data_IF_096390598459
#
_entry.id   IF_096390598459
#
_cell.length_a   1.000
_cell.length_b   1.000
_cell.length_c   1.000
_cell.angle_alpha   90.00
_cell.angle_beta   90.00
_cell.angle_gamma   90.00
#
_symmetry.space_group_name_H-M   'P 1'
#
loop_
_entity.id
_entity.type
_entity.pdbx_description
1 polymer ?
#
# COMPACT_ATOMS: atom_id res chain seq x y z
N UNK A 1 7.12 3.93 -10.36
CA UNK A 1 8.28 2.74 -10.13
C UNK A 1 9.20 2.63 -8.83
N UNK A 2 8.63 1.45 -8.39
CA UNK A 2 10.03 1.11 -7.11
C UNK A 2 10.76 0.22 -7.35
N UNK A 3 11.89 0.80 -7.06
CA UNK A 3 12.97 -0.60 -7.89
C UNK A 3 13.12 -1.44 -6.18
N UNK A 4 12.96 -2.99 -6.40
CA UNK A 4 13.11 -3.56 -5.66
C UNK A 4 14.17 -5.03 -6.07
N UNK A 5 15.04 -5.21 -6.91
CA UNK A 5 15.79 -5.48 -7.16
C UNK A 5 16.90 -6.31 -6.50
N UNK A 6 17.06 -7.97 -6.10
CA UNK A 6 17.69 -8.44 -5.71
C UNK A 6 19.18 -7.84 -5.35
N UNK A 7 19.67 -7.20 -6.85
CA UNK A 7 21.51 -6.39 -6.36
C UNK A 7 21.58 -5.39 -5.73
N UNK A 8 20.84 -4.54 -6.19
CA UNK A 8 20.43 -3.25 -5.25
C UNK A 8 20.02 -2.56 -4.43
N UNK A 9 19.07 -3.74 -3.94
CA UNK A 9 17.53 -2.83 -2.98
C UNK A 9 17.61 -4.24 -1.95
N UNK A 10 18.40 -4.70 -1.37
CA UNK A 10 18.39 -5.61 -0.06
C UNK A 10 17.10 -5.10 1.01
N UNK A 11 17.46 -3.94 1.25
CA UNK A 11 17.04 -3.33 2.75
C UNK A 11 15.07 -3.02 2.31
N UNK A 12 14.86 -2.68 0.93
CA UNK A 12 13.54 -2.80 0.80
C UNK A 12 12.89 -4.06 0.36
N UNK A 13 13.64 -5.21 -0.32
CA UNK A 13 12.93 -6.38 -0.03
C UNK A 13 13.13 -7.16 1.58
N UNK A 14 14.09 -6.78 2.07
CA UNK A 14 13.90 -7.34 3.45
C UNK A 14 12.42 -6.72 4.31
N UNK A 15 12.22 -5.22 3.72
CA UNK A 15 10.92 -4.50 4.40
C UNK A 15 9.77 -5.47 3.38
N UNK A 16 9.59 -5.72 2.48
CA UNK A 16 9.03 -7.00 1.50
C UNK A 16 8.52 -8.33 2.33
N UNK A 17 9.69 -8.94 2.85
CA UNK A 17 9.67 -9.72 3.35
C UNK A 17 8.28 -9.82 4.93
N UNK A 18 9.37 -8.42 5.56
CA UNK A 18 8.34 -8.58 6.43
C UNK A 18 6.58 -8.40 7.30
N UNK A 19 6.67 -7.35 5.78
CA UNK A 19 5.36 -7.27 5.50
C UNK A 19 4.22 -8.68 4.84
N UNK A 20 5.19 -9.57 4.38
CA UNK A 20 4.57 -10.86 3.43
C UNK A 20 4.23 -11.40 4.77
N UNK A 21 5.59 -11.79 5.53
CA UNK A 21 5.99 -13.21 6.64
C UNK A 21 5.27 -12.36 7.97
N UNK A 22 4.81 -11.58 8.25
CA UNK A 22 4.34 -11.67 9.72
C UNK A 22 2.96 -10.50 9.74
N UNK A 23 1.96 -11.32 9.98
CA UNK A 23 0.48 -11.09 10.05
C UNK A 23 -0.15 -9.72 10.81
N UNK A 24 1.22 -9.06 11.11
CA UNK A 24 0.69 -7.60 11.70
C UNK A 24 -0.41 -6.90 11.06
N UNK A 25 -1.73 -6.66 12.00
CA UNK A 25 -2.43 -5.81 11.40
C UNK A 25 -2.16 -4.52 10.33
N UNK A 26 -0.99 -3.80 10.94
CA UNK A 26 -0.91 -2.90 10.40
C UNK A 26 0.47 -2.23 9.53
N UNK A 27 1.02 -3.28 9.20
CA UNK A 27 2.40 -3.07 8.25
C UNK A 27 1.76 -3.98 6.69
N UNK A 28 1.30 -4.92 6.58
CA UNK A 28 0.79 -5.62 5.03
C UNK A 28 0.45 -4.79 4.26
N UNK A 29 -0.05 -3.78 3.83
CA UNK A 29 -1.21 -2.79 3.27
C UNK A 29 -0.23 -1.64 2.78
N UNK A 30 -0.13 -1.73 1.66
CA UNK A 30 -0.23 -0.10 0.99
C UNK A 30 -1.00 0.68 1.38
N UNK A 31 -0.91 1.71 2.24
CA UNK A 31 -1.68 2.85 2.67
C UNK A 31 -1.87 3.99 1.74
N UNK A 32 -3.08 4.35 1.18
CA UNK A 32 -3.24 5.49 0.51
C UNK A 32 -3.97 6.46 1.85
N UNK A 33 -3.12 7.88 1.89
CA UNK A 33 -3.86 8.70 2.34
C UNK A 33 -4.56 9.54 1.76
N UNK A 34 -5.93 10.48 1.22
CA UNK A 34 -6.47 11.27 0.43
C UNK A 34 -5.88 12.53 1.83
N UNK A 35 -5.50 13.59 1.39
CA UNK A 35 -5.41 14.87 2.32
C UNK A 35 -6.08 15.89 1.45
N UNK A 36 -6.53 17.17 2.16
CA UNK A 36 -6.87 18.30 2.19
C UNK A 36 -5.59 19.15 1.63
N UNK A 37 -5.59 19.42 0.53
CA UNK A 37 -4.56 20.98 0.82
C UNK A 37 -5.18 21.88 0.73
N UNK A 38 -4.46 22.99 1.41
CA UNK A 38 -4.93 24.30 2.24
C UNK A 38 -4.98 25.01 1.18
N UNK A 39 -6.05 26.32 0.77
CA UNK A 39 -5.92 27.14 -0.32
C UNK A 39 -5.00 28.43 -0.23
N UNK A 40 -4.60 28.94 -1.30
CA UNK A 40 -3.36 29.60 -1.40
C UNK A 40 -3.35 30.60 -0.30
N UNK A 41 -4.31 31.44 0.03
CA UNK A 41 -4.53 32.65 0.91
C UNK A 41 -4.15 31.85 2.68
N UNK A 42 -4.63 30.40 2.52
CA UNK A 42 -4.22 29.56 3.80
C UNK A 42 -3.17 28.72 3.89
N UNK A 43 -1.68 28.62 2.75
CA UNK A 43 -0.78 28.44 2.79
C UNK A 43 -0.29 28.28 4.32
N UNK A 44 0.27 28.86 5.09
CA UNK A 44 0.56 28.25 6.40
C UNK A 44 -0.07 27.49 7.32
N UNK A 45 -1.00 26.88 7.08
CA UNK A 45 -1.52 25.55 7.80
C UNK A 45 -1.18 24.22 6.96
N UNK A 46 -1.99 23.11 7.84
CA UNK A 46 -0.83 22.13 7.41
C UNK A 46 -2.23 21.34 6.41
N UNK A 47 -1.86 20.48 5.68
CA UNK A 47 -2.74 19.58 5.17
C UNK A 47 -2.87 18.18 5.81
N UNK A 48 -4.70 18.40 5.95
CA UNK A 48 -5.16 17.45 6.76
C UNK A 48 -5.59 15.86 6.30
N UNK A 49 -5.58 15.05 7.52
CA UNK A 49 -5.67 13.39 6.36
C UNK A 49 -7.68 13.51 6.23
N UNK A 50 -7.91 13.74 4.99
CA UNK A 50 -9.20 13.50 4.94
C UNK A 50 -10.10 11.66 5.16
N UNK A 51 -8.77 11.01 4.45
CA UNK A 51 -9.04 9.54 4.44
C UNK A 51 -8.25 8.62 4.22
N UNK A 52 -8.59 7.58 4.02
CA UNK A 52 -7.79 6.03 4.42
C UNK A 52 -8.26 4.84 3.05
N UNK A 53 -7.76 4.70 2.22
CA UNK A 53 -7.52 3.49 1.35
C UNK A 53 -6.46 2.44 1.60
N UNK A 54 -7.05 1.32 1.68
CA UNK A 54 -5.83 0.17 1.63
C UNK A 54 -6.09 -1.04 0.85
N UNK A 55 -4.35 -1.60 0.16
CA UNK A 55 -4.34 -2.78 -0.49
C UNK A 55 -3.36 -3.59 -0.15
N UNK A 56 -3.98 -4.47 0.47
CA UNK A 56 -2.95 -5.97 1.02
C UNK A 56 -1.93 -7.17 -0.32
N UNK A 57 -0.29 -6.54 -0.01
CA UNK A 57 0.48 -7.00 -0.68
C UNK A 57 0.37 -8.25 -0.88
N UNK A 58 0.15 -8.90 0.55
CA UNK A 58 -0.61 -10.72 0.47
C UNK A 58 -1.76 -11.09 -0.19
N UNK A 59 -2.26 -10.35 -0.12
CA UNK A 59 -3.50 -10.35 -1.30
C UNK A 59 -3.44 -10.61 -2.74
N UNK A 60 -2.26 -10.15 -3.28
CA UNK A 60 -1.51 -9.90 -4.50
C UNK A 60 -1.00 -11.35 -4.72
N UNK A 61 -0.37 -11.77 -3.66
CA UNK A 61 0.53 -12.71 -3.81
C UNK A 61 -0.37 -14.03 -3.49
N UNK A 62 -1.45 -14.30 -2.58
CA UNK A 62 -2.28 -14.99 -2.70
C UNK A 62 -2.99 -15.39 -3.47
N UNK A 63 -3.79 -14.74 -4.15
CA UNK A 63 -4.91 -14.64 -5.64
C UNK A 63 -3.75 -14.76 -6.39
N UNK A 64 -2.74 -14.67 -6.45
CA UNK A 64 -1.34 -14.46 -7.52
C UNK A 64 -1.90 -13.80 -9.05
N UNK A 65 -2.11 -12.46 -8.42
CA UNK A 65 -3.00 -11.43 -10.11
C UNK A 65 -2.48 -9.99 -8.92
N UNK A 66 -1.88 -9.40 -10.36
CA UNK A 66 -1.54 -7.92 -10.03
C UNK A 66 -3.10 -7.35 -9.86
N UNK A 67 -3.52 -5.87 -9.16
CA UNK A 67 -4.28 -5.01 -9.08
C UNK A 67 -4.64 -4.29 -10.22
N UNK A 68 -5.37 -4.26 -11.18
CA UNK A 68 -5.60 -3.35 -12.26
C UNK A 68 -7.30 -2.75 -11.96
N UNK A 69 -6.81 -1.33 -12.42
CA UNK A 69 -7.74 -0.58 -12.41
C UNK A 69 -8.94 -0.77 -11.09
N UNK A 70 -8.86 -1.52 -10.24
CA UNK A 70 -9.97 -1.56 -8.82
C UNK A 70 -10.10 -0.12 -8.41
N UNK A 71 -11.55 -0.31 -8.30
CA UNK A 71 -11.81 0.75 -7.19
C UNK A 71 -11.87 0.18 -5.56
N UNK A 72 -11.30 0.80 -4.91
CA UNK A 72 -11.23 0.60 -3.21
C UNK A 72 -11.70 1.97 -2.48
N UNK A 73 -12.38 1.60 -1.75
CA UNK A 73 -13.17 2.52 -0.24
C UNK A 73 -12.47 3.00 0.34
N UNK A 74 -12.68 4.42 0.38
CA UNK A 74 -11.96 5.30 0.95
C UNK A 74 -12.62 5.84 2.34
N UNK A 75 -12.13 5.25 3.11
CA UNK A 75 -13.09 5.58 4.98
C UNK A 75 -12.50 6.73 5.20
N UNK A 76 -13.34 7.39 6.05
CA UNK A 76 -13.36 8.30 6.92
C UNK A 76 -11.85 8.61 7.93
N UNK A 77 -11.46 9.55 8.24
CA UNK A 77 -10.61 9.54 8.83
C UNK A 77 -10.37 9.63 10.63
N UNK A 78 -11.83 10.75 10.83
CA UNK A 78 -12.71 10.68 11.98
C UNK A 78 -13.65 9.24 11.82
N UNK A 79 -14.07 8.34 11.29
CA UNK A 79 -14.74 7.58 11.30
C UNK A 79 -14.26 6.23 10.97
N UNK A 80 -13.83 5.21 11.09
CA UNK A 80 -13.34 4.09 10.49
C UNK A 80 -13.92 3.42 9.69
N UNK A 81 -15.42 3.39 9.94
CA UNK A 81 -17.15 2.81 9.58
C UNK A 81 -17.79 3.39 8.30
N UNK A 82 -17.12 4.68 8.16
CA UNK A 82 -17.92 5.62 6.70
C UNK A 82 -17.01 5.22 5.81
N UNK A 83 -17.80 4.91 4.92
CA UNK A 83 -17.13 5.16 3.35
C UNK A 83 -17.49 6.79 2.93
N UNK A 84 -16.62 7.36 2.79
CA UNK A 84 -16.52 8.67 1.83
C UNK A 84 -16.43 9.21 0.30
N UNK A 85 -16.26 7.60 -0.26
CA UNK A 85 -15.60 8.11 -1.48
C UNK A 85 -14.17 6.66 -1.90
N UNK A 86 -14.41 6.60 -3.38
CA UNK A 86 -13.84 5.64 -3.86
C UNK A 86 -12.28 6.04 -4.43
N UNK A 87 -11.11 4.99 -4.56
CA UNK A 87 -10.32 5.40 -5.17
C UNK A 87 -9.89 4.18 -6.34
N UNK A 88 -9.52 4.76 -7.51
CA UNK A 88 -9.48 3.71 -8.63
C UNK A 88 -7.86 3.35 -8.54
N UNK A 89 -7.46 2.19 -8.52
CA UNK A 89 -5.96 2.17 -8.44
C UNK A 89 -5.42 0.98 -8.97
N UNK A 90 -4.03 0.94 -9.45
CA UNK A 90 -3.43 -0.07 -10.33
C UNK A 90 -2.29 -0.29 -9.68
N UNK A 91 -1.88 -1.86 -8.93
CA UNK A 91 -0.88 -2.10 -8.34
C UNK A 91 -0.43 -3.06 -8.90
N UNK A 92 1.01 -2.89 -9.58
CA UNK A 92 1.61 -4.18 -10.22
C UNK A 92 2.68 -4.47 -9.63
N UNK A 93 2.40 -5.70 -9.10
CA UNK A 93 3.09 -6.02 -7.90
C UNK A 93 3.81 -7.93 -7.77
N UNK A 94 3.03 -8.36 -8.31
CA UNK A 94 2.97 -9.52 -8.16
C UNK A 94 4.44 -10.31 -8.35
N UNK A 95 5.33 -10.02 -9.60
CA UNK A 95 6.01 -10.48 -10.18
C UNK A 95 7.24 -10.70 -9.00
N UNK A 96 7.04 -9.00 -8.55
CA UNK A 96 8.66 -8.79 -7.43
C UNK A 96 8.01 -9.54 -6.11
N UNK A 97 6.80 -9.46 -5.92
CA UNK A 97 6.39 -10.65 -4.42
C UNK A 97 7.24 -11.83 -4.71
N UNK A 98 6.30 -12.30 -5.94
CA UNK A 98 6.62 -13.57 -6.21
C UNK A 98 8.18 -13.74 -5.65
N UNK A 99 9.40 -13.28 -6.30
CA UNK A 99 10.91 -13.12 -6.01
C UNK A 99 11.01 -13.22 -4.69
N UNK A 100 10.31 -12.20 -4.18
CA UNK A 100 10.66 -11.69 -2.46
C UNK A 100 10.12 -13.00 -1.70
N UNK A 101 9.34 -13.72 -1.82
CA UNK A 101 8.72 -15.01 -1.08
C UNK A 101 9.61 -16.01 -1.02
N UNK A 102 9.71 -16.28 -2.22
CA UNK A 102 11.04 -17.64 -2.78
C UNK A 102 12.18 -17.35 -2.00
N UNK A 103 12.69 -16.60 -2.02
CA UNK A 103 13.84 -16.11 -0.84
C UNK A 103 13.71 -16.47 0.26
N UNK A 104 12.85 -16.22 0.54
CA UNK A 104 12.28 -16.57 2.27
C UNK A 104 12.08 -18.38 2.80
N UNK A 105 11.89 -19.05 1.46
CA UNK A 105 11.77 -20.79 1.45
C UNK A 105 13.25 -20.96 0.97
N UNK A 106 14.19 -20.64 0.42
CA UNK A 106 15.76 -20.61 0.19
C UNK A 106 16.68 -20.15 1.10
N UNK A 107 16.26 -19.60 2.20
CA UNK A 107 16.40 -18.80 3.56
C UNK A 107 16.37 -20.08 4.98
#
# INVERSE_FOLDING_TARGET
VIHVDKANNPARRDYLKSMLLEPDVHTDSLLFTVVSDPPDDEQSLECEDVGFARVSLREILHKQRDIIEQEIDVMDSEDDRAIIGKLKVTVEALHALCSVYEECQDD
#
